data_IF_556315438385
#
_entry.id   IF_556315438385
#
_cell.length_a   1.000
_cell.length_b   1.000
_cell.length_c   1.000
_cell.angle_alpha   90.00
_cell.angle_beta   90.00
_cell.angle_gamma   90.00
#
_symmetry.space_group_name_H-M   'P 1'
#
loop_
_entity.id
_entity.type
_entity.pdbx_description
1 polymer ?
#
# COMPACT_ATOMS: atom_id res chain seq x y z
N UNK A 1 14.93 -7.35 -10.68
CA UNK A 1 13.56 -6.73 -9.91
C UNK A 1 13.00 -5.32 -10.08
N UNK A 2 14.08 -4.08 -9.98
CA UNK A 2 13.52 -2.86 -9.93
C UNK A 2 13.02 -2.78 -11.49
N UNK A 3 13.69 -2.75 -12.35
CA UNK A 3 13.42 -2.63 -13.87
C UNK A 3 11.62 -3.13 -13.89
N UNK A 4 11.89 -4.72 -13.50
CA UNK A 4 10.47 -5.10 -13.74
C UNK A 4 9.01 -4.59 -13.09
N UNK A 5 9.86 -4.16 -11.75
CA UNK A 5 8.91 -3.24 -10.99
C UNK A 5 8.30 -1.98 -11.48
N UNK A 6 9.56 -0.98 -11.68
CA UNK A 6 9.19 0.29 -12.84
C UNK A 6 8.08 0.10 -13.99
N UNK A 7 8.72 -1.38 -14.46
CA UNK A 7 7.78 -1.56 -16.20
C UNK A 7 6.36 -1.80 -15.61
N UNK A 8 6.35 -2.76 -14.34
CA UNK A 8 4.98 -3.27 -14.08
C UNK A 8 4.10 -2.28 -13.66
N UNK A 9 4.58 -1.25 -12.97
CA UNK A 9 3.65 -0.08 -11.65
C UNK A 9 3.38 0.81 -13.38
N UNK A 10 3.95 1.09 -14.29
CA UNK A 10 4.01 2.07 -15.43
C UNK A 10 2.99 1.51 -16.24
N UNK A 11 2.80 0.12 -16.82
CA UNK A 11 2.03 -0.57 -17.25
C UNK A 11 0.79 -0.41 -16.55
N UNK A 12 0.47 -0.85 -15.89
CA UNK A 12 -0.79 -0.66 -14.57
C UNK A 12 -1.52 0.45 -15.02
N UNK A 13 -0.31 1.33 -14.31
CA UNK A 13 -0.95 2.70 -14.24
C UNK A 13 -1.63 3.34 -15.99
N UNK A 14 -0.89 2.86 -16.84
CA UNK A 14 -1.32 2.95 -18.57
C UNK A 14 -2.50 2.41 -18.89
N UNK A 15 -2.59 1.11 -18.40
CA UNK A 15 -3.72 -0.11 -18.83
C UNK A 15 -5.03 0.82 -17.79
N UNK A 16 -4.83 0.92 -16.55
CA UNK A 16 -6.11 1.59 -15.89
C UNK A 16 -6.54 3.03 -16.04
N UNK A 17 -5.43 4.19 -16.70
CA UNK A 17 -5.51 5.27 -17.28
C UNK A 17 -6.37 5.02 -18.92
N UNK A 18 -6.15 4.40 -19.22
CA UNK A 18 -6.37 4.10 -20.95
C UNK A 18 -7.95 3.87 -21.14
N UNK A 19 -8.86 2.68 -19.99
CA UNK A 19 -9.93 2.46 -20.21
C UNK A 19 -10.94 3.05 -19.33
N UNK A 20 -11.53 3.97 -19.48
CA UNK A 20 -12.58 5.04 -19.01
C UNK A 20 -13.62 4.03 -17.83
N UNK A 21 -13.98 2.86 -18.83
CA UNK A 21 -15.14 2.33 -18.05
C UNK A 21 -14.42 1.61 -16.61
N UNK A 22 -13.08 1.76 -16.51
CA UNK A 22 -12.23 1.13 -15.43
C UNK A 22 -12.35 2.07 -13.69
N UNK A 23 -12.95 3.75 -14.32
CA UNK A 23 -12.62 4.60 -13.52
C UNK A 23 -13.73 4.88 -12.97
N UNK A 24 -14.81 4.48 -13.07
CA UNK A 24 -16.45 4.23 -12.20
C UNK A 24 -15.81 2.77 -11.85
N UNK A 25 -15.20 1.65 -11.63
CA UNK A 25 -15.12 1.17 -10.70
C UNK A 25 -13.98 1.52 -9.05
N UNK A 26 -15.11 1.78 -8.03
CA UNK A 26 -14.21 1.92 -7.04
C UNK A 26 -12.96 1.31 -6.32
N UNK A 27 -13.08 -0.20 -6.95
CA UNK A 27 -11.94 -0.85 -6.37
C UNK A 27 -10.64 -0.69 -7.42
N UNK A 28 -10.84 -0.62 -8.51
CA UNK A 28 -9.24 -0.50 -9.53
C UNK A 28 -9.05 0.69 -9.04
N UNK A 29 -9.90 1.94 -8.66
CA UNK A 29 -9.03 3.28 -8.57
C UNK A 29 -8.20 2.97 -7.25
N UNK A 30 -8.63 2.16 -6.13
CA UNK A 30 -7.95 2.21 -4.93
C UNK A 30 -6.82 1.38 -5.57
N UNK A 31 -6.76 0.05 -6.46
CA UNK A 31 -5.37 -0.49 -6.75
C UNK A 31 -4.48 0.56 -8.10
N UNK A 32 -4.99 1.34 -8.61
CA UNK A 32 -4.43 2.86 -9.37
C UNK A 32 -3.95 3.25 -8.59
N UNK A 33 -4.56 4.21 -6.78
CA UNK A 33 -3.50 4.66 -6.24
C UNK A 33 -2.22 3.91 -5.84
N UNK A 34 -2.76 2.76 -5.32
CA UNK A 34 -1.45 1.83 -5.10
C UNK A 34 -0.90 1.77 -6.28
N UNK A 35 -0.30 1.50 -7.30
CA UNK A 35 0.20 1.62 -8.19
C UNK A 35 1.13 2.78 -8.63
N UNK A 36 0.14 3.90 -8.27
CA UNK A 36 1.00 4.61 -8.17
C UNK A 36 2.35 5.39 -7.07
N UNK A 37 1.37 5.21 -6.11
CA UNK A 37 2.35 5.24 -5.00
C UNK A 37 3.62 4.14 -4.96
N UNK A 38 3.31 2.96 -5.21
CA UNK A 38 4.57 2.03 -5.90
C UNK A 38 5.55 2.35 -6.57
N UNK A 39 5.15 3.25 -7.86
CA UNK A 39 5.62 3.64 -9.34
C UNK A 39 6.19 5.01 -8.26
N UNK A 40 6.38 5.72 -7.25
CA UNK A 40 6.93 6.63 -6.60
C UNK A 40 7.82 6.18 -5.98
N UNK A 41 7.42 5.08 -4.91
CA UNK A 41 8.40 4.46 -3.80
C UNK A 41 9.58 3.69 -4.30
N UNK A 42 9.47 2.87 -5.70
CA UNK A 42 10.73 1.99 -6.84
C UNK A 42 11.68 2.64 -6.66
N UNK A 43 11.44 4.21 -7.37
CA UNK A 43 12.70 4.95 -7.95
C UNK A 43 13.02 5.60 -6.42
N UNK A 44 12.28 6.37 -5.47
CA UNK A 44 12.66 6.98 -4.32
C UNK A 44 13.56 6.31 -3.11
N UNK A 45 13.54 4.96 -2.92
CA UNK A 45 13.99 3.73 -2.05
C UNK A 45 15.11 3.07 -2.90
N UNK A 46 14.56 1.94 -3.63
CA UNK A 46 15.59 0.96 -4.22
C UNK A 46 16.72 1.48 -5.19
N UNK A 47 16.41 2.28 -5.75
CA UNK A 47 17.65 3.18 -6.74
C UNK A 47 18.87 3.96 -5.08
N UNK A 48 18.26 4.32 -4.73
CA UNK A 48 19.50 4.83 -3.33
C UNK A 48 20.08 3.42 -2.61
N UNK A 49 18.96 2.35 -2.22
CA UNK A 49 19.44 0.89 -1.49
C UNK A 49 20.62 0.51 -2.65
N UNK A 50 20.11 0.36 -4.14
CA UNK A 50 21.55 -0.04 -5.31
C UNK A 50 22.72 0.59 -5.32
N UNK A 51 22.66 2.02 -4.92
CA UNK A 51 23.39 2.88 -5.31
C UNK A 51 24.55 2.77 -3.70
N UNK A 52 24.10 2.35 -2.89
CA UNK A 52 25.03 2.47 -1.24
C UNK A 52 25.54 1.08 -1.03
N UNK A 53 24.50 0.63 -1.48
CA UNK A 53 24.74 -1.02 -1.10
C UNK A 53 25.92 -1.89 -2.35
N UNK A 54 25.44 -1.78 -3.60
CA UNK A 54 26.05 -2.03 -4.73
C UNK A 54 27.51 -1.19 -4.71
N UNK A 55 27.32 0.06 -5.06
CA UNK A 55 28.50 1.00 -5.68
C UNK A 55 29.35 1.67 -4.44
N UNK A 56 28.44 1.57 -3.28
CA UNK A 56 29.32 2.00 -2.08
C UNK A 56 28.80 4.00 -2.41
N UNK A 57 28.14 4.23 -3.57
CA UNK A 57 27.96 5.82 -3.50
C UNK A 57 26.46 6.68 -3.01
N UNK A 58 26.80 6.71 -1.72
CA UNK A 58 25.72 7.67 -0.54
C UNK A 58 25.45 8.77 -1.45
N UNK A 59 25.01 8.72 -2.09
CA UNK A 59 24.06 10.10 -2.98
C UNK A 59 23.33 11.02 -1.81
N UNK A 60 22.47 10.35 -0.85
CA UNK A 60 21.98 11.09 0.01
C UNK A 60 22.53 10.68 1.24
N UNK A 61 23.99 10.06 1.86
CA UNK A 61 24.54 10.17 3.10
C UNK A 61 25.59 11.42 2.95
N UNK A 62 25.58 12.19 1.84
CA UNK A 62 26.54 13.28 1.73
C UNK A 62 25.66 14.62 1.89
N UNK A 63 24.47 14.50 1.73
CA UNK A 63 23.19 15.60 2.49
C UNK A 63 22.35 15.14 3.28
N UNK A 64 22.43 16.13 4.80
CA UNK A 64 21.12 15.70 5.67
C UNK A 64 20.10 15.46 5.25
N UNK A 65 20.09 16.99 4.61
CA UNK A 65 18.45 17.04 4.31
C UNK A 65 17.77 16.20 3.38
N UNK A 66 18.78 15.83 2.37
CA UNK A 66 18.24 14.30 0.96
C UNK A 66 18.43 12.83 2.15
N UNK A 67 19.27 12.90 3.33
CA UNK A 67 18.64 11.44 3.90
C UNK A 67 17.04 11.40 4.50
N UNK A 68 17.05 13.02 5.38
CA UNK A 68 15.86 13.16 6.27
C UNK A 68 14.55 12.40 5.31
N UNK A 69 14.49 13.46 3.82
CA UNK A 69 13.42 13.26 3.13
C UNK A 69 13.23 11.80 2.69
N UNK A 70 14.49 11.15 2.41
CA UNK A 70 14.47 9.88 1.51
C UNK A 70 13.71 8.27 2.91
N UNK A 71 14.12 8.74 4.06
CA UNK A 71 13.65 8.17 5.26
C UNK A 71 12.04 8.29 5.45
N UNK A 72 11.79 9.66 5.22
CA UNK A 72 10.57 10.35 5.25
C UNK A 72 9.40 9.65 4.08
N UNK A 73 10.05 9.62 2.48
CA UNK A 73 9.15 8.94 1.59
C UNK A 73 9.17 7.35 1.89
N UNK A 74 10.46 6.94 2.28
CA UNK A 74 10.43 5.53 2.00
C UNK A 74 9.27 4.78 3.24
N UNK A 75 9.12 5.50 4.45
CA UNK A 75 8.32 4.78 5.86
C UNK A 75 7.00 4.93 4.87
N UNK A 76 6.53 6.27 4.49
CA UNK A 76 5.28 7.10 4.17
C UNK A 76 4.60 6.35 2.83
N UNK A 77 5.63 5.86 1.90
CA UNK A 77 5.10 5.98 0.61
C UNK A 77 4.68 4.10 0.56
N UNK A 78 5.69 3.35 1.42
CA UNK A 78 5.37 2.04 1.76
C UNK A 78 3.92 1.60 2.24
N UNK A 79 3.79 2.11 3.67
CA UNK A 79 2.30 2.02 4.58
C UNK A 79 0.80 2.67 3.31
N UNK A 80 1.15 3.41 2.89
CA UNK A 80 0.30 4.10 2.18
C UNK A 80 0.01 3.18 0.79
N UNK A 81 1.06 2.75 -0.04
CA UNK A 81 0.91 1.58 -0.81
C UNK A 81 0.11 -0.15 -0.16
N UNK A 82 0.80 -0.17 1.18
CA UNK A 82 0.33 -2.00 1.89
C UNK A 82 -1.51 -1.52 2.42
N UNK A 83 -1.74 0.04 3.05
CA UNK A 83 -3.13 0.28 2.88
C UNK A 83 -4.44 0.02 1.97
N UNK A 84 -3.62 0.58 0.21
CA UNK A 84 -4.97 0.63 -0.75
C UNK A 84 -5.20 -0.79 -1.40
N UNK A 85 -4.51 -2.11 -1.12
CA UNK A 85 -5.40 -3.01 -0.63
C UNK A 85 -6.07 -3.44 0.09
N UNK A 86 -5.72 -2.97 1.55
CA UNK A 86 -6.71 -3.20 2.83
C UNK A 86 -8.17 -2.62 2.48
N UNK A 87 -7.87 -1.43 2.09
CA UNK A 87 -9.18 -0.45 1.66
C UNK A 87 -10.07 -1.48 0.23
N UNK A 88 -9.49 -1.80 -0.58
CA UNK A 88 -9.71 -2.39 -2.06
C UNK A 88 -10.63 -3.28 -1.23
N UNK A 89 -9.98 -4.55 -0.63
CA UNK A 89 -11.17 -5.73 0.07
C UNK A 89 -12.00 -5.22 0.90
N UNK A 90 -12.40 -4.12 1.73
CA UNK A 90 -12.94 -3.47 2.44
C UNK A 90 -13.86 -2.85 1.32
N UNK A 91 -13.85 -2.59 0.37
CA UNK A 91 -14.34 -2.07 -0.43
C UNK A 91 -15.30 -3.26 -1.05
N UNK A 92 -14.93 -4.55 -1.41
CA UNK A 92 -14.93 -5.47 -1.94
C UNK A 92 -15.95 -6.47 -0.97
N UNK A 93 -15.94 -6.14 0.44
CA UNK A 93 -16.87 -6.64 1.26
C UNK A 93 -18.08 -5.86 1.30
N UNK A 94 -18.00 -4.70 1.22
CA UNK A 94 -19.40 -3.81 1.59
C UNK A 94 -20.01 -3.72 0.31
N UNK A 95 -19.69 -3.96 -1.18
CA UNK A 95 -20.09 -4.30 -2.46
C UNK A 95 -21.08 -5.44 -2.48
N UNK A 96 -20.33 -6.46 -1.47
CA UNK A 96 -21.01 -7.94 -1.35
C UNK A 96 -22.42 -7.85 -0.13
N UNK A 97 -21.83 -7.25 0.63
CA UNK A 97 -22.65 -6.48 1.33
C UNK A 97 -24.44 -7.05 0.89
N UNK A 98 -25.40 -7.78 1.87
CA UNK A 98 -26.63 -7.50 1.77
C UNK A 98 -27.30 -6.11 1.98
N UNK A 99 -27.12 -5.58 2.80
CA UNK A 99 -27.89 -4.40 3.42
C UNK A 99 -27.20 -3.10 2.08
N UNK A 100 -28.38 -2.71 1.50
CA UNK A 100 -28.44 -2.33 0.55
C UNK A 100 -28.11 -0.59 0.40
N UNK A 101 -28.30 0.38 1.56
CA UNK A 101 -27.93 1.21 2.07
C UNK A 101 -26.71 1.70 2.34
N UNK A 102 -26.16 0.47 3.13
CA UNK A 102 -24.91 0.26 3.23
C UNK A 102 -23.72 0.26 2.11
N UNK A 103 -23.95 -0.49 0.95
CA UNK A 103 -23.69 -1.05 -0.08
C UNK A 103 -23.88 0.69 -1.12
N UNK A 104 -24.32 0.97 -1.06
CA UNK A 104 -24.70 2.61 -1.79
C UNK A 104 -23.75 3.61 -1.60
N UNK A 105 -23.88 3.70 0.10
CA UNK A 105 -23.03 4.78 0.69
C UNK A 105 -21.46 4.63 0.38
N UNK A 106 -21.02 3.42 0.79
CA UNK A 106 -19.33 3.21 0.32
C UNK A 106 -18.77 2.79 -0.89
N UNK A 107 -20.07 2.20 -1.87
CA UNK A 107 -19.50 2.15 -2.83
C UNK A 107 -19.93 3.72 -3.49
N UNK A 108 -19.85 4.78 -3.36
CA UNK A 108 -19.55 5.87 -4.15
C UNK A 108 -18.18 6.02 -4.51
N UNK A 109 -17.77 6.49 -5.48
CA UNK A 109 -16.53 7.41 -6.04
C UNK A 109 -16.34 8.54 -5.72
N UNK A 110 -16.91 8.98 -4.60
CA UNK A 110 -16.87 10.51 -3.98
C UNK A 110 -15.76 9.91 -2.62
N UNK A 111 -16.67 8.96 -1.99
CA UNK A 111 -16.15 8.29 -0.83
C UNK A 111 -14.59 7.71 -0.91
N UNK A 112 -14.61 7.14 -2.00
CA UNK A 112 -13.09 6.44 -2.57
C UNK A 112 -12.41 7.50 -2.79
N UNK A 113 -12.61 8.17 -3.35
CA UNK A 113 -11.45 9.51 -3.58
C UNK A 113 -11.11 10.40 -2.36
N UNK A 114 -12.12 10.04 -1.23
CA UNK A 114 -11.85 11.12 -0.24
C UNK A 114 -10.86 9.91 0.71
N UNK A 115 -11.17 8.62 0.69
CA UNK A 115 -10.55 7.92 1.66
C UNK A 115 -8.88 7.58 0.94
N UNK A 116 -8.89 8.13 -0.18
CA UNK A 116 -7.29 7.39 -0.93
C UNK A 116 -6.86 8.53 -0.57
N UNK A 117 -7.47 10.00 -0.64
CA UNK A 117 -6.74 11.30 -0.30
C UNK A 117 -6.55 11.52 1.63
N UNK A 118 -7.63 11.28 2.54
CA UNK A 118 -7.33 11.46 3.65
C UNK A 118 -6.19 10.18 4.19
N UNK A 119 -6.33 8.97 3.62
CA UNK A 119 -5.46 7.91 3.74
C UNK A 119 -3.87 8.38 3.52
N UNK A 120 -3.75 8.87 2.17
CA UNK A 120 -2.00 9.65 2.14
C UNK A 120 -1.77 10.31 3.17
N UNK A 121 -3.35 11.73 3.51
CA UNK A 121 -2.64 12.58 4.30
C UNK A 121 -2.75 12.26 5.87
N UNK A 122 -3.45 11.18 6.87
CA UNK A 122 -3.00 10.59 7.18
C UNK A 122 -1.89 10.02 7.59
N UNK A 123 -1.19 8.90 6.64
CA UNK A 123 0.42 8.80 6.91
C UNK A 123 1.03 9.86 6.88
N UNK A 124 0.97 11.05 5.65
CA UNK A 124 1.93 11.65 5.40
C UNK A 124 2.15 12.42 7.08
N UNK A 125 1.24 12.86 8.04
CA UNK A 125 1.00 13.60 8.81
C UNK A 125 1.64 12.64 10.11
N UNK A 126 1.90 11.01 9.74
CA UNK A 126 1.88 10.57 11.13
C UNK A 126 3.64 10.24 11.24
N UNK A 127 3.61 10.20 9.71
CA UNK A 127 5.54 9.86 9.62
C UNK A 127 6.30 11.30 9.69
N UNK A 128 5.52 12.45 9.43
CA UNK A 128 6.03 13.99 9.57
C UNK A 128 7.83 13.65 11.27
N UNK A 129 7.41 12.95 12.22
CA UNK A 129 8.38 12.77 13.21
C UNK A 129 9.80 12.09 12.60
N UNK A 130 9.62 11.49 11.62
CA UNK A 130 10.86 10.61 11.00
C UNK A 130 11.83 11.68 10.42
N UNK A 131 11.08 12.52 10.03
CA UNK A 131 12.24 13.83 9.06
C UNK A 131 12.94 14.26 10.25
N UNK A 132 13.01 14.34 11.57
CA UNK A 132 13.50 15.21 12.96
C UNK A 132 14.61 14.25 13.45
N UNK A 133 13.87 12.67 13.27
CA UNK A 133 14.77 11.50 13.89
C UNK A 133 15.40 10.99 12.73
N UNK A 134 15.60 11.30 11.66
CA UNK A 134 16.47 11.02 11.01
C UNK A 134 17.66 11.57 10.98
N UNK A 135 19.27 11.22 10.31
CA UNK A 135 20.17 11.85 10.24
C UNK A 135 21.28 10.60 9.92
N UNK A 136 22.96 11.53 9.64
CA UNK A 136 23.92 10.66 9.02
C UNK A 136 25.03 10.57 10.25
N UNK A 137 25.29 9.21 10.93
CA UNK A 137 26.09 8.70 11.21
C UNK A 137 27.36 8.00 11.01
N UNK A 138 28.31 7.98 10.50
CA UNK A 138 29.40 7.78 10.03
C UNK A 138 28.99 7.39 8.55
N UNK A 139 29.12 8.20 8.01
CA UNK A 139 28.54 8.16 6.32
C UNK A 139 27.48 7.56 6.29
N UNK A 140 26.53 6.88 6.61
CA UNK A 140 25.67 6.44 6.55
C UNK A 140 24.15 7.26 7.06
N UNK A 141 22.94 7.26 6.48
CA UNK A 141 21.76 7.23 7.35
C UNK A 141 20.92 6.52 7.43
N UNK A 142 20.96 7.44 8.72
CA UNK A 142 20.21 6.25 9.81
C UNK A 142 18.94 6.81 10.70
N UNK A 143 17.99 6.19 11.09
CA UNK A 143 17.60 6.72 12.40
C UNK A 143 18.13 7.01 13.92
N UNK A 144 18.15 8.29 14.41
CA UNK A 144 18.36 8.14 15.40
C UNK A 144 17.86 7.76 16.97
N UNK A 145 18.68 6.94 17.35
CA UNK A 145 18.18 6.59 18.90
C UNK A 145 16.83 7.76 19.32
N UNK A 146 15.66 7.17 19.79
CA UNK A 146 14.74 7.70 20.43
C UNK A 146 13.81 7.35 20.49
N UNK A 147 12.82 7.17 22.03
CA UNK A 147 11.86 6.57 21.97
C UNK A 147 10.92 6.48 21.00
N UNK A 148 10.16 7.56 20.02
CA UNK A 148 9.77 7.51 18.71
C UNK A 148 10.05 6.12 17.72
N UNK A 149 11.79 6.05 17.89
CA UNK A 149 12.28 5.19 16.91
C UNK A 149 11.96 3.60 17.64
N UNK A 150 12.02 3.68 19.17
CA UNK A 150 11.95 2.19 19.18
C UNK A 150 10.48 1.66 18.88
N UNK A 151 9.61 2.33 19.29
CA UNK A 151 8.51 2.42 19.17
C UNK A 151 7.76 1.68 17.84
N UNK A 152 8.29 2.94 17.01
CA UNK A 152 7.88 2.61 15.39
C UNK A 152 8.61 1.23 15.23
N UNK A 153 10.16 0.98 15.15
CA UNK A 153 10.40 0.12 14.73
C UNK A 153 9.87 -1.43 15.72
N UNK A 154 9.68 -1.41 16.73
CA UNK A 154 9.00 -3.02 17.33
C UNK A 154 7.67 -3.21 17.44
N UNK A 155 6.76 -1.71 17.33
CA UNK A 155 5.45 -1.52 17.80
C UNK A 155 4.79 -1.33 16.70
N UNK A 156 4.95 -0.53 15.83
CA UNK A 156 4.39 0.51 14.49
C UNK A 156 4.70 -0.78 13.36
N UNK A 157 5.81 -0.60 12.99
CA UNK A 157 6.11 -1.05 11.78
C UNK A 157 5.62 -2.79 11.70
N UNK A 158 6.03 -3.43 12.66
CA UNK A 158 5.12 -5.20 12.50
C UNK A 158 3.86 -4.82 12.38
N UNK A 159 3.25 -4.13 13.04
CA UNK A 159 1.45 -4.45 13.35
C UNK A 159 1.08 -3.67 11.80
N UNK A 160 1.78 -2.59 11.31
CA UNK A 160 1.04 -1.63 10.10
C UNK A 160 2.05 -2.26 8.68
N UNK A 161 3.33 -3.26 8.78
CA UNK A 161 3.65 -4.13 7.52
C UNK A 161 2.78 -5.08 7.43
N UNK A 162 3.03 -5.84 8.42
CA UNK A 162 3.09 -7.02 8.24
C UNK A 162 1.42 -8.23 8.95
N UNK A 163 1.09 -7.36 10.45
CA UNK A 163 0.56 -8.28 11.19
C UNK A 163 -1.54 -7.81 10.51
N UNK A 164 -1.33 -6.40 10.52
CA UNK A 164 -2.72 -5.88 10.29
C UNK A 164 -3.39 -5.58 8.95
N UNK A 165 -2.55 -5.26 7.98
CA UNK A 165 -2.93 -6.04 6.40
C UNK A 165 -3.32 -6.91 6.21
N UNK A 166 -3.00 -8.37 6.38
CA UNK A 166 -3.08 -9.76 6.48
C UNK A 166 -3.98 -10.28 7.28
N UNK A 167 -4.24 -9.12 8.52
CA UNK A 167 -5.91 -9.76 9.19
C UNK A 167 -6.65 -8.67 8.87
N UNK A 168 -6.97 -7.57 8.17
CA UNK A 168 -7.67 -7.04 7.23
C UNK A 168 -8.18 -7.20 6.13
N UNK A 169 -7.30 -7.80 5.06
CA UNK A 169 -7.60 -8.63 4.21
C UNK A 169 -8.09 -10.00 4.31
N UNK A 170 -7.68 -10.79 5.17
CA UNK A 170 -8.30 -12.10 5.61
C UNK A 170 -9.42 -11.82 6.04
N UNK A 171 -9.78 -11.08 7.21
CA UNK A 171 -11.45 -10.98 7.62
C UNK A 171 -12.22 -10.44 6.46
N UNK A 172 -11.85 -9.29 5.62
CA UNK A 172 -12.57 -8.74 4.55
C UNK A 172 -13.15 -9.52 3.16
N UNK A 173 -11.83 -10.52 3.20
CA UNK A 173 -12.18 -11.30 1.81
C UNK A 173 -12.51 -12.65 2.52
N UNK A 174 -12.65 -13.18 3.55
CA UNK A 174 -13.59 -14.37 4.08
C UNK A 174 -14.96 -13.61 4.01
N UNK A 175 -15.16 -12.70 4.57
CA UNK A 175 -16.27 -11.93 4.60
C UNK A 175 -17.49 -11.95 3.24
N UNK A 176 -16.67 -11.25 2.17
CA UNK A 176 -16.72 -11.25 0.82
C UNK A 176 -17.29 -12.84 0.52
N UNK A 177 -16.32 -13.56 0.59
CA UNK A 177 -16.76 -15.34 0.35
C UNK A 177 -17.98 -15.58 0.63
N UNK A 178 -18.29 -15.25 2.01
CA UNK A 178 -19.36 -15.81 2.84
C UNK A 178 -20.70 -15.19 2.34
N UNK A 179 -20.79 -13.58 2.21
CA UNK A 179 -21.73 -12.71 1.44
C UNK A 179 -21.82 -13.53 0.08
N UNK A 180 -20.92 -13.99 -0.68
CA UNK A 180 -21.12 -14.43 -2.03
C UNK A 180 -21.71 -15.82 -2.03
N UNK A 181 -21.51 -16.49 -1.08
CA UNK A 181 -21.91 -17.84 -0.78
C UNK A 181 -23.82 -17.58 -0.73
N UNK A 182 -23.90 -17.25 -0.37
CA UNK A 182 -25.14 -16.65 0.47
C UNK A 182 -26.20 -16.32 -0.68
N UNK A 183 -25.23 -15.72 -1.76
CA UNK A 183 -26.07 -15.12 -3.56
C UNK A 183 -26.09 -15.75 -4.05
N UNK A 184 -25.24 -16.46 -4.54
CA UNK A 184 -25.06 -17.46 -5.43
C UNK A 184 -26.12 -18.69 -6.00
N UNK A 185 -26.59 -18.85 -4.70
CA UNK A 185 -28.30 -19.53 -4.96
C UNK A 185 -28.71 -18.59 -6.27
N UNK A 186 -29.24 -17.77 -6.40
CA UNK A 186 -30.05 -16.65 -6.96
C UNK A 186 -29.75 -15.94 -8.60
N UNK A 187 -27.93 -15.36 -8.36
CA UNK A 187 -27.41 -15.06 -9.72
C UNK A 187 -26.42 -15.09 -10.14
N UNK A 188 -25.92 -15.45 -11.45
CA UNK A 188 -24.61 -15.55 -11.49
C UNK A 188 -23.57 -14.30 -11.21
N UNK A 189 -22.55 -14.29 -10.50
CA UNK A 189 -20.97 -14.14 -10.58
C UNK A 189 -21.08 -13.01 -11.66
N UNK A 190 -20.97 -11.47 -11.67
CA UNK A 190 -20.39 -10.48 -12.40
C UNK A 190 -18.98 -11.13 -12.40
N UNK A 191 -18.35 -11.16 -13.66
CA UNK A 191 -16.99 -11.18 -13.72
C UNK A 191 -16.07 -10.76 -13.46
N UNK A 192 -16.39 -9.44 -13.52
CA UNK A 192 -15.60 -8.28 -13.23
C UNK A 192 -15.28 -8.52 -11.03
N UNK A 193 -15.99 -8.89 -10.45
CA UNK A 193 -16.11 -9.04 -9.10
C UNK A 193 -14.60 -10.99 -8.88
N UNK A 194 -15.08 -11.36 -9.75
CA UNK A 194 -14.61 -12.97 -9.63
C UNK A 194 -12.79 -12.54 -10.19
N UNK A 195 -12.82 -11.28 -11.44
CA UNK A 195 -11.62 -10.69 -12.09
C UNK A 195 -10.76 -10.52 -10.61
N UNK A 196 -10.97 -9.41 -10.32
CA UNK A 196 -10.92 -8.95 -8.86
C UNK A 196 -10.38 -9.39 -7.77
N UNK A 197 -11.06 -10.77 -7.39
CA UNK A 197 -10.73 -11.35 -6.57
C UNK A 197 -9.24 -12.28 -6.90
N UNK A 198 -9.33 -12.66 -7.84
CA UNK A 198 -8.06 -13.23 -8.34
C UNK A 198 -6.98 -12.18 -8.51
N UNK A 199 -7.65 -10.99 -8.60
CA UNK A 199 -6.08 -9.72 -8.19
C UNK A 199 -5.65 -10.07 -7.03
N UNK A 200 -6.18 -9.45 -5.89
CA UNK A 200 -6.28 -9.71 -4.51
C UNK A 200 -5.07 -10.88 -4.22
N UNK A 201 -5.92 -12.06 -4.39
CA UNK A 201 -5.47 -13.11 -3.62
C UNK A 201 -3.87 -13.25 -3.82
N UNK A 202 -3.25 -13.10 -4.99
CA UNK A 202 -1.56 -13.02 -5.35
C UNK A 202 -1.06 -11.87 -4.96
N UNK A 203 -1.37 -10.70 -4.66
CA UNK A 203 -0.79 -9.62 -3.83
C UNK A 203 -1.04 -9.93 -2.47
N UNK A 204 -2.33 -10.49 -1.89
CA UNK A 204 -1.60 -10.55 -0.42
C UNK A 204 -0.83 -12.08 -0.36
N UNK A 205 -0.69 -13.19 -1.24
CA UNK A 205 0.32 -13.89 -1.10
C UNK A 205 1.92 -13.38 -0.65
N UNK A 206 1.88 -12.54 -2.16
CA UNK A 206 3.40 -11.86 -2.22
C UNK A 206 3.59 -10.58 -0.89
N UNK A 207 2.52 -10.18 -0.01
CA UNK A 207 2.57 -9.58 1.01
C UNK A 207 2.80 -10.06 1.74
N UNK A 208 2.41 -11.43 1.63
CA UNK A 208 2.81 -12.13 3.59
C UNK A 208 4.44 -12.75 3.24
N UNK A 209 4.78 -13.03 1.78
CA UNK A 209 5.76 -13.42 1.63
C UNK A 209 7.15 -12.55 1.80
N UNK A 210 6.83 -11.10 1.18
CA UNK A 210 7.79 -10.12 1.45
C UNK A 210 7.95 -9.10 2.44
N UNK A 211 6.02 -9.22 2.99
CA UNK A 211 5.93 -8.42 4.12
C UNK A 211 6.64 -8.70 5.44
N UNK A 212 6.81 -10.46 5.82
CA UNK A 212 7.45 -11.13 6.99
C UNK A 212 8.83 -10.67 7.57
N UNK A 213 9.68 -10.69 6.60
CA UNK A 213 11.10 -10.53 6.73
C UNK A 213 11.38 -9.17 7.02
N UNK A 214 10.52 -8.00 6.20
CA UNK A 214 10.32 -6.72 6.65
C UNK A 214 10.12 -6.18 8.02
N UNK A 215 9.05 -7.02 8.33
CA UNK A 215 8.70 -6.34 9.83
C UNK A 215 9.29 -6.90 11.29
N UNK A 216 10.03 -8.02 10.81
CA UNK A 216 11.35 -8.44 12.22
C UNK A 216 12.18 -8.12 11.81
N UNK A 217 13.07 -7.23 11.52
CA UNK A 217 14.15 -6.38 11.22
C UNK A 217 14.37 -5.47 11.88
#
# INVERSE_FOLDING_TARGET
MIILGIFGAILTVLVFTKQRRFWRNPIINYLLAGAVMTGIHLPAVYLQSILVNGFGLGLFNTDDIACREHNYLLYMTTVTAISFPCWASFDQYASTCRNASFRHRWNSIRVVRLTIVGTVLFWSIIYIPIIFVSGIINGSCVLLPSPYTTFNTYVMTPFVYSIGPILVISIFTMGTVRNLHDVTGHRPQGRLAQQVRHMLLPQLLVLVISGVPFGFQ
#
